data_IF_083352817305
#
_entry.id   IF_083352817305
#
_cell.length_a   1.000
_cell.length_b   1.000
_cell.length_c   1.000
_cell.angle_alpha   90.00
_cell.angle_beta   90.00
_cell.angle_gamma   90.00
#
_symmetry.space_group_name_H-M   'P 1'
#
loop_
_entity.id
_entity.type
_entity.pdbx_description
1 polymer ?
#
# COMPACT_ATOMS: atom_id res chain seq x y z
N UNK A 1 1.79 -6.68 27.73
CA UNK A 1 2.41 -6.37 26.77
C UNK A 1 1.69 -5.17 25.96
N UNK A 2 1.98 -4.18 25.89
CA UNK A 2 0.77 -3.02 25.54
C UNK A 2 -0.12 -3.12 24.66
N UNK A 3 -1.55 -3.28 24.49
CA UNK A 3 -1.84 -3.19 23.50
C UNK A 3 -2.03 -2.74 22.18
N UNK A 4 -1.44 -1.90 21.82
CA UNK A 4 -0.84 -0.92 20.80
C UNK A 4 0.08 -1.08 19.69
N UNK A 5 0.84 -1.70 20.89
CA UNK A 5 2.42 -2.43 20.11
C UNK A 5 1.96 -3.77 19.65
N UNK A 6 0.69 -4.47 20.10
CA UNK A 6 0.89 -5.49 19.24
C UNK A 6 0.03 -5.72 18.41
N UNK A 7 -1.03 -4.79 17.91
CA UNK A 7 -1.79 -4.56 16.44
C UNK A 7 -0.81 -4.42 15.24
N UNK A 8 0.26 -3.23 16.13
CA UNK A 8 1.57 -2.48 15.48
C UNK A 8 2.47 -3.87 14.45
N UNK A 9 2.91 -5.22 15.70
CA UNK A 9 3.57 -5.72 15.44
C UNK A 9 2.74 -6.37 14.45
N UNK A 10 1.36 -7.31 14.73
CA UNK A 10 1.10 -8.03 13.52
C UNK A 10 0.56 -7.71 12.29
N UNK A 11 0.01 -6.23 12.38
CA UNK A 11 -0.11 -5.61 10.58
C UNK A 11 1.58 -5.21 9.68
N UNK A 12 2.70 -5.56 10.43
CA UNK A 12 4.00 -5.96 10.15
C UNK A 12 4.30 -6.83 9.59
N UNK A 13 3.72 -8.07 10.24
CA UNK A 13 3.81 -9.42 10.37
C UNK A 13 3.33 -9.55 9.53
N UNK A 14 2.22 -9.39 8.40
CA UNK A 14 1.30 -9.56 7.39
C UNK A 14 2.16 -8.89 6.33
N UNK A 15 2.47 -7.88 6.36
CA UNK A 15 3.04 -7.25 5.56
C UNK A 15 3.97 -7.38 4.80
N UNK A 16 5.16 -8.02 5.13
CA UNK A 16 6.58 -8.67 5.30
C UNK A 16 6.56 -9.87 4.95
N UNK A 17 5.54 -11.08 4.75
CA UNK A 17 5.10 -11.95 4.34
C UNK A 17 4.36 -11.72 3.03
N UNK A 18 3.62 -11.28 2.59
CA UNK A 18 2.70 -10.70 1.68
C UNK A 18 3.99 -9.85 0.72
N UNK A 19 4.76 -9.13 1.16
CA UNK A 19 5.91 -8.69 -0.01
C UNK A 19 6.77 -9.71 -0.37
N UNK A 20 7.13 -10.80 0.60
CA UNK A 20 8.03 -11.58 0.02
C UNK A 20 7.50 -12.81 -0.95
N UNK A 21 6.14 -13.26 -0.53
CA UNK A 21 5.21 -13.72 -1.49
C UNK A 21 4.96 -13.20 -2.74
N UNK A 22 4.75 -11.40 -3.10
CA UNK A 22 4.50 -11.15 -4.14
C UNK A 22 5.65 -11.01 -4.84
N UNK A 23 7.06 -10.70 -4.26
CA UNK A 23 8.31 -11.08 -5.17
C UNK A 23 8.62 -12.48 -5.50
N UNK A 24 7.85 -13.25 -4.83
CA UNK A 24 8.60 -14.92 -5.64
C UNK A 24 7.62 -15.22 -6.42
N UNK A 25 6.16 -14.57 -6.36
CA UNK A 25 5.40 -15.30 -7.23
C UNK A 25 4.69 -14.54 -8.73
N UNK A 26 4.96 -13.12 -8.48
CA UNK A 26 4.42 -12.22 -9.22
C UNK A 26 5.13 -12.17 -9.72
N UNK A 27 6.77 -11.46 -9.14
CA UNK A 27 8.01 -11.05 -10.39
C UNK A 27 8.75 -12.00 -10.34
N UNK A 28 8.48 -13.39 -10.26
CA UNK A 28 9.14 -14.36 -10.82
C UNK A 28 11.03 -14.49 -9.97
N UNK A 29 11.02 -13.75 -8.83
CA UNK A 29 12.30 -13.46 -8.11
C UNK A 29 12.79 -14.59 -7.49
N UNK A 30 13.29 -15.68 -8.54
CA UNK A 30 14.13 -16.88 -8.14
C UNK A 30 15.78 -16.15 -8.15
N UNK A 31 16.35 -15.33 -8.70
CA UNK A 31 17.47 -15.28 -8.64
C UNK A 31 17.73 -13.46 -8.20
N UNK A 32 18.22 -12.91 -7.84
CA UNK A 32 18.87 -11.51 -8.07
C UNK A 32 19.67 -11.45 -8.91
N UNK A 33 19.67 -9.90 -9.81
CA UNK A 33 20.67 -10.11 -10.75
C UNK A 33 21.86 -9.79 -10.51
N UNK A 34 22.08 -9.21 -9.07
CA UNK A 34 23.39 -9.15 -8.61
C UNK A 34 24.54 -10.10 -7.70
N UNK A 35 25.37 -10.11 -8.10
CA UNK A 35 26.01 -11.00 -6.92
C UNK A 35 26.79 -10.29 -5.60
N UNK A 36 26.91 -10.87 -4.58
CA UNK A 36 27.49 -10.24 -3.33
C UNK A 36 26.69 -9.58 -2.94
N UNK A 37 26.70 -9.67 -1.23
CA UNK A 37 26.02 -8.99 -0.40
C UNK A 37 25.39 -8.04 -0.23
N UNK A 38 26.54 -6.74 -0.15
CA UNK A 38 25.80 -5.45 -0.60
C UNK A 38 24.84 -5.08 -1.80
N UNK A 39 25.48 -5.56 -2.82
CA UNK A 39 24.28 -5.15 -3.85
C UNK A 39 23.15 -5.97 -4.20
N UNK A 40 23.09 -7.26 -3.59
CA UNK A 40 22.36 -7.85 -2.90
C UNK A 40 20.76 -7.41 -2.47
N UNK A 41 21.80 -6.55 -1.01
CA UNK A 41 20.77 -5.14 -0.18
C UNK A 41 20.49 -4.06 -0.80
N UNK A 42 20.92 -3.86 -2.30
CA UNK A 42 20.63 -2.82 -2.32
C UNK A 42 19.13 -2.72 -3.60
N UNK A 43 19.23 -4.19 -3.89
CA UNK A 43 18.48 -4.39 -5.52
C UNK A 43 17.38 -5.05 -4.45
N UNK A 44 17.08 -5.59 -3.40
CA UNK A 44 15.86 -5.48 -1.87
C UNK A 44 15.33 -4.43 -1.57
N UNK A 45 16.52 -3.55 -1.63
CA UNK A 45 15.91 -2.41 -1.11
C UNK A 45 14.76 -1.42 -2.08
N UNK A 46 15.40 -1.21 -3.35
CA UNK A 46 15.05 -0.54 -4.30
C UNK A 46 13.79 -1.21 -4.61
N UNK A 47 13.62 -2.91 -4.10
CA UNK A 47 12.28 -3.45 -4.40
C UNK A 47 11.33 -3.30 -3.36
N UNK A 48 11.60 -2.91 -2.22
CA UNK A 48 11.26 -2.57 -1.28
C UNK A 48 10.44 -1.21 -1.48
N UNK A 49 11.42 -0.43 -1.92
CA UNK A 49 10.73 1.08 -2.37
C UNK A 49 10.14 1.41 -3.48
N UNK A 50 9.73 0.32 -4.21
CA UNK A 50 9.22 0.21 -5.39
C UNK A 50 7.30 0.01 -4.71
N UNK A 51 7.58 -1.18 -4.13
CA UNK A 51 6.47 -1.79 -3.39
C UNK A 51 5.71 -0.46 -2.77
N UNK A 52 6.42 0.14 -1.80
CA UNK A 52 6.00 0.96 -0.89
C UNK A 52 5.14 2.61 -1.65
N UNK A 53 5.80 2.58 -3.23
CA UNK A 53 5.20 3.80 -3.49
C UNK A 53 4.35 3.29 -4.22
N UNK A 54 4.30 2.02 -4.93
CA UNK A 54 2.94 1.28 -5.20
C UNK A 54 1.52 1.92 -4.54
N UNK A 55 2.22 1.13 -3.06
CA UNK A 55 1.08 1.21 -1.64
C UNK A 55 0.71 2.42 -2.08
N UNK A 56 1.37 3.78 -1.84
CA UNK A 56 0.89 5.08 -1.41
C UNK A 56 0.34 5.64 -2.47
N UNK A 57 1.06 5.08 -3.52
CA UNK A 57 -0.15 5.62 -4.98
C UNK A 57 -1.84 5.09 -4.91
N UNK A 58 -1.45 4.13 -4.35
CA UNK A 58 -3.31 3.37 -4.24
C UNK A 58 -3.89 4.00 -3.67
N UNK A 59 -3.05 4.13 -1.73
CA UNK A 59 -3.59 5.03 -0.88
C UNK A 59 -4.15 6.09 -1.33
N UNK A 60 -3.72 6.88 -1.99
CA UNK A 60 -3.30 8.47 -2.61
C UNK A 60 -5.14 8.33 -3.50
N UNK A 61 -4.88 7.28 -4.70
CA UNK A 61 -5.70 7.11 -5.39
C UNK A 61 -7.38 6.67 -4.94
N UNK A 62 -7.45 6.28 -3.52
CA UNK A 62 -8.34 5.74 -2.92
C UNK A 62 -9.08 6.95 -1.75
N UNK A 63 -8.29 7.52 -1.77
CA UNK A 63 -8.53 9.06 -0.97
C UNK A 63 -9.09 9.94 -1.86
N UNK A 64 -8.39 10.13 -3.14
CA UNK A 64 -8.82 10.78 -4.08
C UNK A 64 -10.60 10.34 -4.39
N UNK A 65 -10.63 9.38 -4.74
CA UNK A 65 -12.04 8.19 -5.27
C UNK A 65 -12.95 8.55 -3.84
N UNK A 66 -12.76 8.48 -2.45
CA UNK A 66 -13.54 8.63 -1.63
C UNK A 66 -13.78 10.90 -1.22
N UNK A 67 -12.79 11.55 -2.02
CA UNK A 67 -13.00 12.51 -2.01
C UNK A 67 -14.45 12.93 -2.98
N UNK A 68 -14.22 12.26 -4.00
CA UNK A 68 -15.02 12.36 -5.16
C UNK A 68 -15.95 12.10 -4.82
N UNK A 69 -16.22 10.63 -4.17
CA UNK A 69 -17.36 10.45 -4.08
C UNK A 69 -18.65 10.91 -3.07
N UNK A 70 -17.88 12.09 -1.95
CA UNK A 70 -17.89 12.55 -1.12
C UNK A 70 -18.96 14.30 -1.17
N UNK A 71 -18.21 14.42 -2.55
CA UNK A 71 -18.13 15.60 -3.36
C UNK A 71 -19.47 15.15 -3.65
N UNK A 72 -19.64 14.56 -4.96
CA UNK A 72 -20.96 13.94 -5.69
C UNK A 72 -22.23 13.96 -4.87
N UNK A 73 -21.73 13.33 -3.57
CA UNK A 73 -23.15 13.00 -2.42
C UNK A 73 -23.32 14.17 -2.09
N UNK A 74 -22.45 15.34 -1.53
CA UNK A 74 -22.62 16.25 -1.34
C UNK A 74 -23.69 17.35 -2.34
N UNK A 75 -23.45 17.38 -3.29
CA UNK A 75 -23.91 17.81 -4.72
C UNK A 75 -24.99 17.08 -4.86
N UNK A 76 -25.05 16.09 -4.70
CA UNK A 76 -26.60 15.05 -4.90
C UNK A 76 -27.59 15.61 -4.20
N UNK A 77 -27.59 15.72 -2.37
CA UNK A 77 -27.87 16.27 -1.47
C UNK A 77 -28.63 17.54 -1.65
N UNK A 78 -27.23 18.80 -1.94
CA UNK A 78 -27.74 20.21 -2.41
C UNK A 78 -28.77 20.01 -3.17
N UNK A 79 -28.62 19.37 -4.64
CA UNK A 79 -29.71 19.58 -5.57
C UNK A 79 -30.83 19.24 -5.52
N UNK A 80 -30.90 18.01 -4.77
CA UNK A 80 -32.32 17.38 -4.42
C UNK A 80 -32.87 17.68 -3.02
N UNK A 81 -32.77 18.74 -2.41
CA UNK A 81 -32.66 19.74 -1.13
C UNK A 81 -33.85 20.20 -1.24
N UNK A 82 -34.91 20.31 -0.76
CA UNK A 82 -36.88 20.95 -1.12
C UNK A 82 -36.36 21.99 -0.34
N UNK A 83 -36.98 23.30 -0.93
CA UNK A 83 -36.89 24.31 -0.46
C UNK A 83 -38.23 24.38 0.19
N UNK A 84 -38.46 24.81 1.25
CA UNK A 84 -39.72 24.64 2.53
C UNK A 84 -38.84 25.17 3.66
#
# INVERSE_FOLDING_TARGET
MNPKTSSIYKKRKIDVKTFFGNLKANLGFSRMSVRGIQKVKTEVGIACMAVNIRKLVALRTENFLDKNKKGTIFIFICENRPFY
#
